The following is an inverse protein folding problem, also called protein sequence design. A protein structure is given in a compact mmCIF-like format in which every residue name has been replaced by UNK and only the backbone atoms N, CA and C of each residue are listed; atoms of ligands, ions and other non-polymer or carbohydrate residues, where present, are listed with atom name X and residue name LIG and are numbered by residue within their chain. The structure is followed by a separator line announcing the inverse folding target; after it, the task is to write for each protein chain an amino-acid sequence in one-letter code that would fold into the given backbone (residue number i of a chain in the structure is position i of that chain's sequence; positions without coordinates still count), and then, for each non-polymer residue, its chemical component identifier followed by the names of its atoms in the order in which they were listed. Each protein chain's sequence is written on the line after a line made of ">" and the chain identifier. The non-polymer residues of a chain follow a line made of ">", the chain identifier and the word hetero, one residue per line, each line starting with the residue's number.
data_IF_012433957496
#
_entry.id   IF_012433957496
#
_cell.length_a   1.000
_cell.length_b   1.000
_cell.length_c   1.000
_cell.angle_alpha   90.00
_cell.angle_beta   90.00
_cell.angle_gamma   90.00
#
_symmetry.space_group_name_H-M   'P 1'
#
loop_
_entity.id
_entity.type
_entity.pdbx_description
1 polymer ?
#
# COMPACT_ATOMS: atom_id res chain seq x y z
N UNK A 1 19.23 13.81 -8.70
CA UNK A 1 19.44 12.25 -7.91
C UNK A 1 19.32 11.87 -9.04
N UNK A 2 20.21 10.99 -9.75
CA UNK A 2 20.43 9.96 -10.46
C UNK A 2 20.59 8.45 -10.20
N UNK A 3 19.71 7.26 -10.43
CA UNK A 3 20.41 6.32 -10.56
C UNK A 3 21.82 5.89 -10.95
N UNK A 4 22.44 4.95 -10.27
CA UNK A 4 22.95 4.61 -11.11
C UNK A 4 23.41 4.06 -12.19
N UNK A 5 24.59 3.70 -13.60
CA UNK A 5 24.37 3.62 -15.04
C UNK A 5 23.58 1.96 -14.98
N UNK A 6 24.62 1.20 -13.96
CA UNK A 6 23.97 -0.11 -13.78
C UNK A 6 22.89 -0.23 -13.81
N UNK A 7 21.69 0.81 -13.29
CA UNK A 7 20.35 0.59 -13.13
C UNK A 7 19.92 1.32 -14.36
N UNK A 8 20.33 2.13 -15.37
CA UNK A 8 19.64 2.32 -16.79
C UNK A 8 19.50 1.55 -17.38
N UNK A 9 20.35 0.44 -17.37
CA UNK A 9 20.18 -0.90 -18.27
C UNK A 9 18.50 -1.87 -18.08
N UNK A 10 18.29 -1.77 -16.91
CA UNK A 10 17.07 -2.26 -16.25
C UNK A 10 15.97 -1.24 -16.84
N UNK A 11 15.95 -0.14 -16.38
CA UNK A 11 14.81 0.57 -16.81
C UNK A 11 13.75 0.52 -17.83
N UNK A 12 14.49 -0.20 -19.19
CA UNK A 12 13.94 -0.83 -20.26
C UNK A 12 13.02 -1.90 -20.34
N UNK A 13 13.74 -2.73 -19.49
CA UNK A 13 13.13 -4.17 -19.05
C UNK A 13 11.50 -3.89 -18.39
N UNK A 14 12.15 -2.50 -17.52
CA UNK A 14 11.01 -2.28 -16.08
C UNK A 14 9.70 -1.96 -17.18
N UNK A 15 9.91 -0.66 -17.92
CA UNK A 15 8.87 -0.58 -18.63
C UNK A 15 8.25 -0.81 -19.80
N UNK A 16 8.88 -2.11 -20.90
CA UNK A 16 8.38 -2.81 -21.28
C UNK A 16 7.67 -3.77 -20.87
N UNK A 17 8.05 -4.88 -19.54
CA UNK A 17 7.63 -5.76 -18.98
C UNK A 17 6.19 -5.15 -18.54
N UNK A 18 6.07 -3.81 -17.87
CA UNK A 18 4.57 -3.41 -17.11
C UNK A 18 3.76 -3.07 -17.98
N UNK A 19 4.38 -2.10 -19.11
CA UNK A 19 3.55 -2.08 -20.59
C UNK A 19 2.80 -3.88 -20.65
N UNK A 20 3.73 -4.75 -20.85
CA UNK A 20 3.13 -6.04 -21.39
C UNK A 20 1.89 -6.48 -20.61
N UNK A 21 2.36 -6.96 -19.10
CA UNK A 21 1.22 -7.20 -18.09
C UNK A 21 0.14 -5.80 -18.54
N UNK A 22 0.09 -4.57 -18.56
CA UNK A 22 -0.65 -4.09 -18.62
C UNK A 22 -1.74 -4.40 -20.11
N UNK A 23 -1.19 -4.33 -21.23
CA UNK A 23 -2.05 -4.83 -22.19
C UNK A 23 -2.62 -6.30 -21.73
N UNK A 24 -2.01 -7.43 -20.78
CA UNK A 24 -2.51 -8.41 -21.05
C UNK A 24 -3.77 -8.60 -19.95
N UNK A 25 -3.53 -7.36 -18.57
CA UNK A 25 -5.18 -7.08 -17.85
C UNK A 25 -5.97 -6.60 -18.53
N UNK A 26 -5.67 -5.43 -19.51
CA UNK A 26 -6.98 -4.90 -20.54
C UNK A 26 -6.98 -6.07 -21.46
N UNK A 27 -7.26 -6.94 -22.24
CA UNK A 27 -7.55 -8.17 -22.93
C UNK A 27 -7.83 -8.80 -22.21
N UNK A 28 -7.64 -9.05 -20.52
CA UNK A 28 -8.23 -10.23 -19.96
C UNK A 28 -9.65 -9.44 -19.66
N UNK A 29 -9.84 -8.28 -19.52
CA UNK A 29 -10.98 -7.50 -18.68
C UNK A 29 -12.09 -7.33 -20.01
N UNK A 30 -11.34 -7.24 -20.99
CA UNK A 30 -12.37 -7.30 -22.16
C UNK A 30 -12.93 -9.04 -22.81
N UNK A 31 -12.39 -9.57 -22.29
CA UNK A 31 -12.60 -11.21 -22.59
C UNK A 31 -13.70 -11.41 -21.66
N UNK A 32 -13.09 -11.53 -20.33
CA UNK A 32 -14.17 -11.99 -19.18
C UNK A 32 -14.73 -10.57 -18.88
N UNK A 33 -16.20 -11.05 -19.02
CA UNK A 33 -17.61 -10.86 -18.63
C UNK A 33 -16.71 -9.91 -16.92
N UNK A 34 -17.46 -8.11 -16.77
CA UNK A 34 -16.67 -7.57 -15.47
C UNK A 34 -16.20 -8.07 -14.52
N UNK A 35 -17.14 -9.45 -13.76
CA UNK A 35 -16.84 -9.50 -12.65
C UNK A 35 -15.57 -10.85 -11.93
N UNK A 36 -14.38 -10.45 -13.44
CA UNK A 36 -12.96 -11.27 -12.75
C UNK A 36 -12.44 -10.33 -12.02
N UNK A 37 -12.82 -8.72 -11.69
CA UNK A 37 -12.13 -8.10 -10.98
C UNK A 37 -12.95 -7.64 -9.87
N UNK A 38 -12.15 -6.99 -8.59
CA UNK A 38 -12.89 -6.45 -7.44
C UNK A 38 -13.25 -4.68 -7.92
N UNK A 39 -14.42 -4.74 -8.32
CA UNK A 39 -15.26 -3.77 -8.55
C UNK A 39 -14.93 -2.48 -9.32
N UNK A 40 -13.72 -2.92 -10.04
CA UNK A 40 -13.00 -1.97 -10.44
C UNK A 40 -12.55 -2.40 -12.06
N UNK A 41 -13.57 -1.99 -12.90
CA UNK A 41 -13.87 -2.30 -14.29
C UNK A 41 -12.45 -1.41 -14.88
N UNK A 42 -11.66 -0.71 -14.25
CA UNK A 42 -10.17 0.16 -15.03
C UNK A 42 -9.12 -0.30 -14.98
N UNK A 43 -8.49 -0.61 -15.74
CA UNK A 43 -7.06 -0.21 -15.93
C UNK A 43 -6.71 0.84 -16.29
N UNK A 44 -5.64 1.44 -15.69
CA UNK A 44 -5.20 3.12 -15.73
C UNK A 44 -4.02 3.59 -16.22
N UNK A 45 -3.57 4.56 -16.21
CA UNK A 45 -2.19 4.76 -16.46
C UNK A 45 -1.50 4.71 -15.07
N UNK A 46 -2.42 5.24 -14.34
CA UNK A 46 -2.01 5.18 -13.14
C UNK A 46 -1.82 4.26 -12.38
N UNK A 47 -1.63 3.39 -12.70
CA UNK A 47 -1.72 1.51 -12.51
C UNK A 47 -0.24 1.33 -12.90
N UNK A 48 0.47 1.74 -14.11
CA UNK A 48 1.88 2.14 -14.25
C UNK A 48 2.46 3.18 -13.73
N UNK A 49 2.57 4.25 -13.69
CA UNK A 49 3.00 4.53 -12.20
C UNK A 49 3.25 4.36 -10.73
N UNK A 50 1.98 4.00 -10.18
CA UNK A 50 1.97 3.09 -9.29
C UNK A 50 3.34 1.50 -9.34
N UNK A 51 3.65 0.99 -10.44
CA UNK A 51 4.53 0.31 -10.18
C UNK A 51 6.09 1.11 -10.16
N UNK A 52 5.46 2.13 -11.19
CA UNK A 52 7.67 2.56 -11.69
C UNK A 52 7.81 3.77 -9.90
N UNK A 53 6.82 4.24 -9.17
CA UNK A 53 7.38 5.09 -8.03
C UNK A 53 7.78 3.91 -6.94
N UNK A 54 7.19 2.58 -6.96
CA UNK A 54 7.99 2.07 -6.05
C UNK A 54 9.17 2.22 -6.31
N UNK A 55 10.08 1.76 -6.94
CA UNK A 55 10.87 1.97 -7.67
C UNK A 55 11.99 3.04 -6.86
N UNK A 56 11.21 3.88 -6.36
CA UNK A 56 11.97 5.56 -5.70
C UNK A 56 12.11 5.06 -4.05
N UNK A 57 11.50 3.67 -3.84
CA UNK A 57 11.27 3.79 -2.56
C UNK A 57 12.76 2.60 -2.03
N UNK A 58 13.44 2.32 -2.99
CA UNK A 58 14.33 1.41 -3.09
C UNK A 58 15.97 2.55 -2.48
N UNK A 59 16.66 1.90 -1.39
CA UNK A 59 17.99 2.11 -1.00
C UNK A 59 18.78 2.33 -2.42
N UNK A 60 19.68 3.75 -2.29
CA UNK A 60 20.63 3.74 -3.53
C UNK A 60 21.87 2.77 -3.35
N UNK A 61 21.98 2.08 -2.05
CA UNK A 61 22.93 1.24 -1.82
C UNK A 61 22.70 -0.20 -2.23
N UNK A 62 21.57 -0.44 -2.97
CA UNK A 62 20.98 -1.58 -3.64
C UNK A 62 20.78 -1.08 -5.02
N UNK A 63 21.36 -0.37 -5.71
CA UNK A 63 21.42 -0.24 -7.10
C UNK A 63 21.90 -0.89 -7.71
N UNK A 64 22.99 -1.71 -7.90
CA UNK A 64 23.33 -2.48 -8.51
C UNK A 64 23.43 -3.75 -8.38
N UNK A 65 21.96 -4.02 -7.55
CA UNK A 65 21.56 -5.12 -7.59
C UNK A 65 20.12 -5.79 -9.01
N UNK A 66 21.01 -6.08 -9.66
CA UNK A 66 19.87 -6.35 -10.84
C UNK A 66 18.79 -7.24 -10.78
N UNK A 67 18.71 -8.71 -9.88
CA UNK A 67 18.12 -9.30 -9.18
C UNK A 67 16.99 -8.48 -8.23
N UNK A 68 17.12 -7.77 -7.47
CA UNK A 68 16.74 -7.21 -6.89
C UNK A 68 15.41 -6.52 -7.33
N UNK A 69 15.91 -5.53 -8.44
CA UNK A 69 15.13 -5.07 -9.32
C UNK A 69 13.81 -5.91 -10.00
N UNK A 70 14.46 -7.41 -10.99
CA UNK A 70 13.75 -7.92 -10.95
C UNK A 70 12.62 -8.61 -10.11
N UNK A 71 13.19 -9.00 -8.83
CA UNK A 71 12.12 -9.47 -7.87
C UNK A 71 11.10 -8.16 -7.18
N UNK A 72 11.60 -7.31 -7.30
CA UNK A 72 11.04 -5.52 -7.09
C UNK A 72 9.96 -5.67 -7.46
N UNK A 73 9.91 -5.43 -9.10
CA UNK A 73 9.24 -5.52 -10.31
C UNK A 73 7.57 -6.55 -10.62
N UNK A 74 8.52 -7.94 -10.31
CA UNK A 74 7.18 -8.80 -9.96
C UNK A 74 6.27 -8.72 -8.56
N UNK A 75 6.93 -7.94 -7.48
CA UNK A 75 6.42 -7.80 -5.95
C UNK A 75 4.94 -6.81 -6.39
N UNK A 76 5.57 -5.75 -7.28
CA UNK A 76 4.76 -4.52 -7.75
C UNK A 76 3.87 -5.16 -8.79
N UNK A 77 4.22 -5.98 -9.71
CA UNK A 77 2.91 -6.28 -10.60
C UNK A 77 2.02 -7.22 -9.52
N UNK A 78 2.25 -7.91 -8.68
CA UNK A 78 1.03 -8.75 -7.99
C UNK A 78 0.61 -7.81 -7.10
N UNK A 79 1.07 -6.85 -6.66
CA UNK A 79 0.48 -5.65 -5.79
C UNK A 79 -0.56 -4.88 -6.62
N UNK A 80 -0.33 -4.38 -7.69
CA UNK A 80 -0.97 -3.50 -8.44
C UNK A 80 -2.22 -4.34 -9.32
N UNK A 81 -1.93 -5.07 -9.95
CA UNK A 81 -2.19 -5.58 -10.64
C UNK A 81 -3.32 -7.23 -10.25
N UNK A 82 -2.01 -8.41 -10.05
CA UNK A 82 -2.80 -9.50 -9.53
C UNK A 82 -3.79 -9.52 -8.32
N UNK A 83 -3.13 -8.68 -7.29
CA UNK A 83 -4.05 -8.75 -6.19
C UNK A 83 -5.75 -8.11 -6.01
N UNK A 84 -5.92 -7.73 -7.85
CA UNK A 84 -7.78 -7.17 -7.98
C UNK A 84 -8.12 -8.00 -8.78
N UNK A 85 -7.68 -9.84 -8.96
CA UNK A 85 -8.18 -9.96 -9.92
C UNK A 85 -8.75 -11.35 -8.93
N UNK A 86 -10.13 -11.86 -9.02
CA UNK A 86 -11.14 -12.86 -8.63
C UNK A 86 -10.79 -14.01 -9.47
N UNK A 87 -10.50 -14.33 -10.55
CA UNK A 87 -10.67 -14.97 -11.76
C UNK A 87 -9.21 -15.66 -11.35
N UNK A 88 -9.12 -17.33 -11.59
CA UNK A 88 -8.13 -18.00 -11.53
C UNK A 88 -7.64 -17.87 -12.58
N UNK A 89 -8.39 -18.14 -13.77
CA UNK A 89 -7.17 -18.03 -15.10
C UNK A 89 -7.13 -16.89 -15.75
N UNK A 90 -7.56 -15.36 -15.26
CA UNK A 90 -6.96 -14.28 -15.25
C UNK A 90 -5.57 -14.31 -14.60
N UNK A 91 -5.50 -14.96 -13.20
CA UNK A 91 -4.63 -14.83 -12.59
C UNK A 91 -3.40 -15.45 -12.66
N UNK A 92 -3.92 -16.73 -13.48
CA UNK A 92 -2.98 -17.76 -14.33
C UNK A 92 -2.19 -16.82 -15.74
N UNK A 93 -3.19 -16.09 -16.28
CA UNK A 93 -2.27 -15.67 -17.16
C UNK A 93 -1.62 -14.38 -17.10
N UNK A 94 -1.87 -13.63 -16.12
CA UNK A 94 -0.63 -12.93 -15.54
C UNK A 94 0.27 -13.01 -15.31
N UNK A 95 0.12 -14.32 -14.26
CA UNK A 95 1.64 -15.21 -14.24
C UNK A 95 2.32 -15.60 -15.12
N UNK A 96 1.48 -16.24 -15.80
CA UNK A 96 2.33 -16.93 -17.06
C UNK A 96 3.32 -15.48 -18.31
N UNK A 97 2.40 -14.00 -17.96
CA UNK A 97 2.78 -12.79 -18.77
C UNK A 97 3.97 -12.73 -18.01
N UNK A 98 4.01 -12.59 -16.54
CA UNK A 98 5.25 -12.33 -15.21
C UNK A 98 6.34 -12.98 -15.85
N UNK A 99 6.39 -14.46 -16.08
CA UNK A 99 7.20 -15.20 -16.58
C UNK A 99 7.94 -14.58 -17.48
N UNK A 100 7.27 -14.85 -18.65
CA UNK A 100 7.71 -14.52 -20.17
C UNK A 100 8.45 -12.72 -20.19
N UNK A 101 7.81 -11.83 -19.37
CA UNK A 101 8.77 -11.18 -18.98
C UNK A 101 10.01 -10.85 -18.64
N UNK A 102 10.05 -11.66 -17.49
CA UNK A 102 11.71 -11.88 -16.86
C UNK A 102 12.39 -12.77 -17.56
N UNK A 103 11.71 -13.50 -18.40
CA UNK A 103 12.72 -14.45 -19.56
C UNK A 103 12.97 -13.63 -20.34
N UNK A 104 12.31 -12.63 -21.21
CA UNK A 104 12.52 -11.79 -22.03
C UNK A 104 13.49 -10.72 -22.20
N UNK A 105 12.48 -9.83 -21.38
CA UNK A 105 12.79 -8.30 -21.11
C UNK A 105 14.07 -8.68 -19.90
N UNK A 106 14.03 -8.95 -18.77
CA UNK A 106 15.22 -9.09 -17.84
C UNK A 106 16.15 -10.00 -17.88
N UNK A 107 15.82 -10.81 -19.02
CA UNK A 107 17.03 -11.88 -19.34
C UNK A 107 17.22 -12.80 -18.28
N UNK A 108 16.24 -13.41 -17.46
CA UNK A 108 16.49 -13.96 -16.52
C UNK A 108 16.09 -15.07 -16.26
N UNK A 109 16.14 -16.25 -15.86
CA UNK A 109 15.54 -17.14 -15.17
C UNK A 109 14.74 -17.31 -14.22
N UNK A 110 13.37 -17.34 -14.39
CA UNK A 110 12.68 -17.05 -13.48
C UNK A 110 12.57 -18.40 -12.43
N UNK A 111 13.11 -19.60 -12.40
CA UNK A 111 12.70 -20.55 -11.42
C UNK A 111 14.13 -20.51 -10.61
N UNK A 112 15.66 -19.99 -10.96
CA UNK A 112 16.77 -19.47 -10.19
C UNK A 112 16.22 -17.97 -9.46
N UNK A 113 15.60 -16.79 -10.42
CA UNK A 113 15.53 -15.69 -9.59
C UNK A 113 14.91 -15.81 -8.21
N UNK A 114 13.67 -17.42 -8.14
CA UNK A 114 12.85 -16.99 -6.93
C UNK A 114 12.69 -17.87 -6.19
N UNK A 115 13.94 -19.20 -6.32
CA UNK A 115 14.32 -20.16 -5.53
C UNK A 115 14.46 -20.19 -4.20
N UNK A 116 14.70 -19.20 -3.35
CA UNK A 116 14.29 -18.74 -2.47
C UNK A 116 13.02 -19.05 -1.52
N UNK A 117 11.65 -18.69 -2.13
CA UNK A 117 10.47 -18.53 -2.19
C UNK A 117 10.06 -20.25 -2.07
N UNK A 118 10.56 -20.83 -2.18
CA UNK A 118 10.62 -22.56 -2.62
C UNK A 118 10.13 -22.69 -3.96
N UNK A 119 9.54 -24.23 -4.19
CA UNK A 119 9.66 -25.03 -5.23
C UNK A 119 8.42 -25.94 -5.44
N UNK A 120 7.14 -26.05 -6.12
CA UNK A 120 6.27 -27.14 -6.18
C UNK A 120 6.78 -28.16 -7.53
N UNK A 121 7.08 -29.21 -7.14
CA UNK A 121 7.35 -30.07 -8.63
C UNK A 121 8.72 -29.02 -9.48
N UNK A 122 9.55 -29.02 -8.90
CA UNK A 122 11.07 -28.15 -9.54
C UNK A 122 10.15 -26.73 -9.99
N UNK A 123 9.02 -25.84 -9.94
CA UNK A 123 8.59 -24.70 -10.62
C UNK A 123 8.38 -23.74 -9.06
N UNK A 124 8.46 -22.21 -9.23
CA UNK A 124 7.98 -21.45 -8.59
C UNK A 124 6.59 -21.54 -9.08
N UNK A 125 5.55 -21.53 -8.41
CA UNK A 125 4.57 -21.48 -8.34
C UNK A 125 3.57 -20.28 -8.28
N UNK A 126 2.47 -19.83 -8.34
CA UNK A 126 1.89 -18.65 -7.94
C UNK A 126 1.68 -18.73 -5.93
N UNK A 127 1.60 -19.75 -5.69
CA UNK A 127 1.69 -20.07 -4.12
C UNK A 127 2.88 -19.82 -3.62
N UNK A 128 4.00 -19.97 -4.48
CA UNK A 128 5.38 -19.50 -4.04
C UNK A 128 5.34 -17.84 -3.58
N UNK A 129 4.95 -17.24 -4.69
CA UNK A 129 4.90 -15.88 -5.17
C UNK A 129 4.50 -15.25 -4.04
N UNK A 130 2.94 -15.83 -3.44
CA UNK A 130 2.88 -15.48 -2.28
C UNK A 130 3.97 -14.80 -0.96
N UNK A 131 4.94 -15.55 -0.97
CA UNK A 131 5.96 -15.39 0.16
C UNK A 131 7.10 -13.67 -0.44
N UNK A 132 6.58 -13.40 -1.17
CA UNK A 132 7.39 -12.38 -2.20
C UNK A 132 7.10 -10.91 -1.26
N UNK A 133 7.54 -10.97 -0.56
CA UNK A 133 6.80 -9.44 0.44
C UNK A 133 8.27 -8.53 0.28
N UNK A 134 8.14 -7.25 0.24
CA UNK A 134 8.55 -5.96 0.31
C UNK A 134 8.02 -4.99 1.24
N UNK A 135 8.95 -4.56 2.33
CA UNK A 135 8.08 -3.81 3.42
C UNK A 135 9.45 -2.53 3.58
N UNK A 136 9.06 -1.43 4.28
CA UNK A 136 9.46 -0.51 4.57
C UNK A 136 9.46 -0.26 6.61
N UNK A 137 8.98 -1.32 6.94
CA UNK A 137 9.02 -1.30 8.19
C UNK A 137 9.88 -2.42 8.79
N UNK A 138 10.40 -3.34 8.09
CA UNK A 138 11.75 -3.54 8.49
C UNK A 138 13.09 -3.07 8.77
N UNK A 139 13.22 -2.09 8.51
CA UNK A 139 14.23 -0.42 8.78
C UNK A 139 13.92 -0.25 10.63
N UNK A 140 14.84 0.03 11.08
CA UNK A 140 14.38 0.57 12.30
C UNK A 140 14.71 1.85 12.24
N UNK A 141 15.28 2.66 11.55
CA UNK A 141 15.62 3.50 11.04
C UNK A 141 14.18 4.56 10.35
N UNK A 142 13.63 5.16 11.40
CA UNK A 142 12.53 6.20 11.05
C UNK A 142 12.91 7.44 10.13
N UNK A 143 14.14 7.54 9.82
CA UNK A 143 14.25 8.99 9.31
C UNK A 143 14.69 8.46 7.81
N UNK A 144 14.92 7.24 7.47
CA UNK A 144 15.42 6.70 6.44
C UNK A 144 14.41 4.97 5.88
N UNK A 145 13.67 5.17 5.49
CA UNK A 145 12.71 4.35 5.89
C UNK A 145 12.79 3.53 4.22
N UNK A 146 13.71 2.40 4.25
CA UNK A 146 14.08 1.63 3.16
C UNK A 146 13.26 0.44 2.80
N UNK A 147 12.63 0.69 1.60
CA UNK A 147 12.10 -0.49 1.18
C UNK A 147 13.30 -1.40 0.74
N UNK A 148 12.54 -2.96 1.57
CA UNK A 148 13.45 -4.17 1.23
C UNK A 148 12.29 -5.32 1.00
N UNK A 149 13.32 -6.01 0.57
CA UNK A 149 12.74 -7.49 0.13
C UNK A 149 12.91 -8.29 1.83
N UNK A 150 11.91 -8.93 1.97
CA UNK A 150 11.19 -9.88 3.18
C UNK A 150 11.72 -10.90 2.76
N UNK A 151 13.01 -11.67 3.19
CA UNK A 151 13.76 -12.66 3.07
C UNK A 151 13.22 -13.85 4.69
N UNK A 152 13.00 -12.88 5.70
CA UNK A 152 12.66 -13.74 7.17
C UNK A 152 11.39 -13.24 7.55
N UNK A 153 10.35 -14.79 7.54
CA UNK A 153 8.79 -14.21 7.73
C UNK A 153 9.15 -14.31 9.19
N UNK A 154 9.51 -14.93 10.18
CA UNK A 154 9.87 -14.69 11.37
C UNK A 154 9.94 -13.80 12.29
N UNK A 155 11.29 -13.34 11.68
CA UNK A 155 11.62 -11.82 12.02
C UNK A 155 10.36 -10.70 11.90
N UNK A 156 9.65 -10.87 10.86
CA UNK A 156 8.41 -9.99 10.38
C UNK A 156 7.50 -10.08 11.34
N UNK A 157 6.87 -11.75 11.87
CA UNK A 157 5.99 -11.83 12.91
C UNK A 157 6.40 -11.23 14.19
N UNK A 158 8.00 -11.74 14.75
CA UNK A 158 8.59 -11.03 16.00
C UNK A 158 8.01 -9.64 16.12
N UNK A 159 8.90 -8.90 15.19
CA UNK A 159 8.62 -7.15 15.02
C UNK A 159 7.46 -6.72 15.21
N UNK A 160 6.52 -7.09 14.60
CA UNK A 160 5.14 -6.76 14.76
C UNK A 160 4.59 -7.13 15.94
N UNK A 161 4.51 -8.87 16.67
CA UNK A 161 4.17 -8.42 17.91
C UNK A 161 4.56 -8.04 18.83
N UNK A 162 6.38 -7.65 18.90
CA UNK A 162 6.79 -6.97 19.44
C UNK A 162 6.29 -5.33 19.88
N UNK A 163 5.30 -5.32 18.62
CA UNK A 163 5.04 -3.53 18.22
C UNK A 163 3.81 -3.39 19.17
N UNK A 164 2.80 -4.45 18.55
CA UNK A 164 1.71 -4.63 19.10
C UNK A 164 1.31 -4.60 20.94
N UNK A 165 2.74 -5.87 21.23
CA UNK A 165 2.58 -5.69 23.08
C UNK A 165 3.33 -4.02 23.86
N UNK A 166 3.81 -3.58 22.75
CA UNK A 166 4.03 -1.99 23.33
C UNK A 166 3.30 -1.14 23.47
N UNK A 167 2.16 -1.18 22.53
CA UNK A 167 0.93 -0.78 22.47
C UNK A 167 -0.04 -0.71 22.89
N UNK A 168 -0.24 -2.42 23.23
CA UNK A 168 -1.09 -2.74 24.57
C UNK A 168 -0.46 -2.21 26.33
N UNK A 169 0.43 -1.92 26.09
CA UNK A 169 1.08 -1.49 27.45
C UNK A 169 1.33 -0.14 27.32
N UNK A 170 0.59 0.63 26.64
CA UNK A 170 0.88 2.34 26.18
C UNK A 170 -1.09 2.56 27.27
N UNK A 171 -0.83 4.30 27.29
CA UNK A 171 -2.30 4.51 27.47
C UNK A 171 -3.41 4.92 26.71
N UNK A 172 -2.88 4.29 25.39
CA UNK A 172 -3.78 4.94 24.07
C UNK A 172 -4.63 3.51 24.04
N UNK A 173 -3.86 2.43 24.47
CA UNK A 173 -4.56 0.79 24.22
C UNK A 173 -5.80 0.88 25.64
N UNK A 174 -6.44 1.20 26.14
CA UNK A 174 -6.07 0.65 27.80
C UNK A 174 -8.26 0.26 27.63
N UNK A 175 -8.58 1.53 26.80
CA UNK A 175 -10.21 0.82 26.03
C UNK A 175 -10.16 -0.24 24.55
N UNK A 176 -9.20 -0.20 24.44
CA UNK A 176 -9.24 -0.76 23.14
C UNK A 176 -7.88 -1.91 22.62
N UNK A 177 -7.87 -2.75 23.09
CA UNK A 177 -6.55 -3.56 23.19
C UNK A 177 -6.39 -4.38 21.57
N UNK A 178 -5.40 -4.21 21.02
CA UNK A 178 -5.45 -5.14 19.32
C UNK A 178 -4.64 -6.21 19.92
N UNK A 179 -5.24 -7.74 19.38
CA UNK A 179 -5.21 -9.53 19.66
C UNK A 179 -4.90 -9.24 18.37
N UNK A 180 -3.97 -9.50 17.90
CA UNK A 180 -3.40 -10.74 16.59
C UNK A 180 -3.30 -11.79 16.58
N UNK A 181 -4.04 -12.55 15.68
CA UNK A 181 -3.05 -13.96 15.42
C UNK A 181 -2.70 -13.67 14.12
N UNK A 182 -1.26 -14.15 14.16
CA UNK A 182 -0.23 -13.92 12.76
C UNK A 182 -0.46 -14.74 11.85
N UNK A 183 -1.44 -15.75 11.66
CA UNK A 183 -1.01 -16.51 11.07
C UNK A 183 -0.33 -15.46 9.45
N UNK A 184 -0.09 -16.86 8.38
CA UNK A 184 0.42 -16.21 7.22
C UNK A 184 -0.31 -15.61 6.43
N UNK A 185 -1.52 -15.50 5.90
CA UNK A 185 -1.92 -15.18 5.19
C UNK A 185 -2.63 -13.47 6.06
N UNK A 186 -2.91 -13.08 7.51
CA UNK A 186 -2.57 -11.91 8.16
C UNK A 186 -1.03 -11.26 7.75
N UNK A 187 -0.12 -11.88 7.97
CA UNK A 187 0.83 -11.25 7.54
C UNK A 187 1.13 -11.05 6.55
N UNK A 188 0.62 -11.22 5.37
CA UNK A 188 0.59 -10.78 4.02
C UNK A 188 -0.49 -9.61 3.44
N UNK A 189 -1.31 -9.53 4.61
CA UNK A 189 -2.19 -8.44 4.53
C UNK A 189 -1.73 -7.42 4.65
N UNK A 190 -1.07 -7.36 6.11
CA UNK A 190 -0.54 -6.40 7.20
C UNK A 190 0.62 -5.86 6.15
N UNK A 191 1.32 -6.88 5.44
CA UNK A 191 2.25 -6.65 4.27
C UNK A 191 1.60 -5.39 3.24
N UNK A 192 0.65 -5.80 2.80
CA UNK A 192 0.26 -5.45 1.72
C UNK A 192 -0.42 -3.99 1.94
N UNK A 193 -1.09 -3.60 3.27
CA UNK A 193 -1.59 -2.39 4.15
C UNK A 193 -0.55 -1.63 4.37
N UNK A 194 0.24 -1.69 4.55
CA UNK A 194 1.88 -1.11 5.32
C UNK A 194 2.39 -0.52 4.08
N UNK A 195 2.91 -1.68 2.50
CA UNK A 195 3.07 -1.11 1.66
C UNK A 195 2.26 0.47 0.89
N UNK A 196 0.36 0.30 1.37
CA UNK A 196 -0.04 1.17 0.62
C UNK A 196 -0.23 2.23 1.41
N UNK A 197 0.14 2.28 2.54
CA UNK A 197 0.03 3.36 3.49
C UNK A 197 1.90 4.49 3.65
N UNK A 198 2.22 3.99 3.02
CA UNK A 198 4.06 4.24 2.65
C UNK A 198 3.99 5.16 1.03
N UNK A 199 2.86 4.51 0.40
CA UNK A 199 2.47 5.31 -1.03
C UNK A 199 2.29 6.78 -0.71
N UNK A 200 2.37 7.53 -1.54
CA UNK A 200 1.95 9.21 -1.90
C UNK A 200 0.24 8.81 -2.18
N UNK A 201 -0.47 9.10 -1.61
CA UNK A 201 -1.81 9.60 -2.05
C UNK A 201 -2.58 8.08 -1.75
N UNK A 202 -1.56 7.40 -0.50
CA UNK A 202 -1.92 5.83 -0.74
C UNK A 202 -3.20 5.68 -0.01
N UNK A 203 -4.51 4.91 -0.78
CA UNK A 203 -6.04 4.71 -0.72
C UNK A 203 -6.24 2.80 -0.64
N UNK A 204 -6.80 2.36 0.37
CA UNK A 204 -6.83 0.73 -0.22
C UNK A 204 -8.59 0.54 -0.04
N UNK A 205 -9.34 -0.01 -0.86
CA UNK A 205 -10.46 -0.58 -0.32
C UNK A 205 -10.30 -2.17 0.01
N UNK A 206 -10.44 -2.43 1.54
CA UNK A 206 -10.39 -3.74 1.87
C UNK A 206 -11.53 -4.89 1.98
N UNK A 207 -11.46 -5.71 0.41
CA UNK A 207 -12.70 -6.43 0.49
C UNK A 207 -12.68 -7.79 1.25
N UNK A 208 -13.58 -8.46 1.74
CA UNK A 208 -13.53 -9.45 2.56
C UNK A 208 -14.75 -9.88 2.93
N UNK A 209 -15.22 -11.05 3.64
CA UNK A 209 -15.72 -11.58 5.14
C UNK A 209 -15.36 -11.44 6.24
N UNK A 210 -16.23 -10.91 7.66
CA UNK A 210 -15.60 -10.52 8.52
C UNK A 210 -14.79 -9.18 9.21
N UNK A 211 -15.43 -8.11 9.52
CA UNK A 211 -15.17 -6.43 9.63
C UNK A 211 -14.22 -6.81 10.73
N UNK A 212 -13.98 -7.71 11.84
CA UNK A 212 -13.36 -7.47 13.02
C UNK A 212 -11.61 -7.70 12.53
N UNK A 213 -11.52 -8.89 11.66
CA UNK A 213 -10.42 -9.15 11.14
C UNK A 213 -9.89 -8.04 10.04
N UNK A 214 -10.79 -7.30 9.49
CA UNK A 214 -9.69 -6.43 8.58
C UNK A 214 -9.23 -5.20 9.67
N UNK A 215 -10.58 -4.82 10.37
CA UNK A 215 -10.06 -3.78 11.78
C UNK A 215 -8.90 -4.07 12.16
N UNK A 216 -8.77 -5.49 12.77
CA UNK A 216 -7.61 -5.69 13.55
C UNK A 216 -6.19 -5.81 12.84
N UNK A 217 -6.45 -6.26 11.41
CA UNK A 217 -5.36 -6.02 10.53
C UNK A 217 -4.92 -4.84 9.84
N UNK A 218 -5.84 -3.86 9.88
CA UNK A 218 -5.31 -2.07 9.17
C UNK A 218 -5.06 -1.68 10.72
N UNK A 219 -5.46 -2.02 11.76
CA UNK A 219 -5.14 -1.13 13.25
C UNK A 219 -3.53 -2.05 13.83
N UNK A 220 -3.30 -3.30 13.06
CA UNK A 220 -1.69 -3.76 13.45
C UNK A 220 -0.63 -2.98 12.47
N UNK A 221 -0.86 -2.80 11.45
CA UNK A 221 -0.39 -1.83 10.49
C UNK A 221 0.02 -1.14 10.48
N UNK A 222 -0.97 -0.03 11.25
CA UNK A 222 -0.97 1.13 11.51
C UNK A 222 0.23 1.54 13.00
N UNK A 223 0.08 0.26 13.76
CA UNK A 223 0.90 0.27 14.84
C UNK A 223 2.33 -0.19 14.62
N UNK A 224 2.61 -1.12 13.38
CA UNK A 224 3.66 -1.16 12.58
C UNK A 224 3.93 -0.25 12.52
N UNK A 225 3.79 0.43 11.63
CA UNK A 225 4.54 2.01 11.19
C UNK A 225 4.27 2.91 12.14
N UNK A 226 3.64 2.94 13.04
CA UNK A 226 3.77 3.84 14.45
C UNK A 226 2.60 4.74 14.16
N UNK A 227 1.61 4.98 12.84
CA UNK A 227 0.83 5.95 12.54
C UNK A 227 -0.85 5.59 13.53
N UNK A 228 -1.52 6.86 13.16
CA UNK A 228 -2.24 6.96 14.44
C UNK A 228 -3.47 6.24 13.34
N UNK A 229 -4.12 5.31 14.28
CA UNK A 229 -5.84 4.53 13.45
C UNK A 229 -6.71 5.40 13.97
N UNK A 230 -7.61 6.09 13.46
CA UNK A 230 -9.07 6.92 13.86
C UNK A 230 -9.75 5.74 12.53
N UNK A 231 -11.41 5.70 13.14
CA UNK A 231 -12.26 5.19 12.53
C UNK A 231 -13.22 5.81 12.95
N UNK A 232 -14.14 6.22 12.02
CA UNK A 232 -15.18 7.21 12.05
C UNK A 232 -16.09 5.97 12.74
N UNK A 233 -16.80 6.23 13.92
CA UNK A 233 -17.77 5.14 14.65
C UNK A 233 -19.35 5.77 14.62
N UNK A 234 -20.02 5.13 14.83
CA UNK A 234 -21.82 5.77 15.28
C UNK A 234 -22.26 6.15 13.48
N UNK A 235 -22.20 5.91 12.71
CA UNK A 235 -22.58 6.36 11.39
C UNK A 235 -24.22 6.30 11.41
N UNK A 236 -24.87 5.99 12.29
CA UNK A 236 -26.23 6.20 12.53
C UNK A 236 -26.56 7.58 12.49
N UNK A 237 -26.01 8.35 13.26
CA UNK A 237 -26.20 9.82 13.91
C UNK A 237 -25.17 11.56 13.60
N UNK A 238 -24.16 10.26 12.15
CA UNK A 238 -23.85 11.63 11.57
C UNK A 238 -24.45 12.16 10.24
N UNK A 239 -24.46 13.58 11.17
CA UNK A 239 -25.02 14.52 10.05
C UNK A 239 -23.99 14.99 9.22
N UNK A 240 -23.69 15.61 8.26
CA UNK A 240 -22.84 16.47 7.28
C UNK A 240 -21.88 17.24 8.40
N UNK A 241 -22.35 18.15 9.18
CA UNK A 241 -22.16 19.12 10.13
C UNK A 241 -20.61 18.54 11.04
N UNK A 242 -21.17 16.99 11.76
CA UNK A 242 -20.41 16.18 12.42
C UNK A 242 -19.22 15.62 11.48
N UNK A 243 -19.55 14.98 10.37
CA UNK A 243 -18.45 14.84 9.53
C UNK A 243 -17.74 15.92 8.97
N UNK A 244 -17.87 17.09 8.79
CA UNK A 244 -17.02 18.21 7.92
C UNK A 244 -15.97 18.76 9.74
N UNK A 245 -16.95 18.72 10.54
CA UNK A 245 -15.96 19.00 11.90
C UNK A 245 -14.79 18.01 11.99
N UNK A 246 -14.92 16.80 12.08
CA UNK A 246 -14.18 15.64 12.07
C UNK A 246 -13.01 15.52 11.40
N UNK A 247 -13.28 15.67 9.80
CA UNK A 247 -12.01 15.57 8.91
C UNK A 247 -11.98 16.73 8.76
N UNK A 248 -12.05 18.15 9.19
CA UNK A 248 -11.60 19.89 9.59
C UNK A 248 -10.44 18.87 10.72
N UNK A 249 -11.06 18.43 11.86
CA UNK A 249 -9.59 18.09 12.80
C UNK A 249 -8.87 17.29 11.99
N UNK A 250 -9.19 16.13 11.40
CA UNK A 250 -7.92 15.28 11.02
C UNK A 250 -7.19 16.19 10.23
N UNK A 251 -7.30 17.11 9.12
CA UNK A 251 -6.85 17.78 8.33
C UNK A 251 -5.87 18.44 9.03
N UNK A 252 -6.25 19.39 10.04
CA UNK A 252 -5.45 20.44 10.77
C UNK A 252 -4.33 19.51 11.48
N UNK A 253 -4.67 18.40 12.00
CA UNK A 253 -3.53 17.57 12.64
C UNK A 253 -2.98 17.26 11.95
N UNK A 254 -2.95 16.11 10.97
CA UNK A 254 -1.72 16.49 9.87
C UNK A 254 -1.51 17.35 9.03
N UNK A 255 -1.96 18.18 9.02
CA UNK A 255 -1.11 19.67 8.42
C UNK A 255 -0.33 20.79 9.38
N UNK A 256 -0.79 20.37 10.21
CA UNK A 256 -0.60 21.33 11.17
C UNK A 256 0.64 20.64 12.68
N UNK A 257 0.43 19.52 13.04
CA UNK A 257 1.01 18.90 13.90
C UNK A 257 2.13 17.55 13.52
N UNK A 258 2.44 17.74 12.02
CA UNK A 258 2.58 16.83 11.46
C UNK A 258 2.87 15.35 11.87
N UNK A 259 1.13 15.34 12.12
CA UNK A 259 0.60 13.31 12.41
C UNK A 259 0.64 12.68 11.41
N UNK A 260 1.10 11.59 11.57
CA UNK A 260 0.36 10.55 10.36
C UNK A 260 -0.50 9.95 11.16
N UNK A 261 -1.87 9.97 10.20
CA UNK A 261 -3.12 9.41 10.67
C UNK A 261 -3.70 8.14 9.29
N UNK A 262 -3.98 7.21 9.43
CA UNK A 262 -4.91 6.38 8.63
C UNK A 262 -6.71 6.96 9.74
N UNK A 263 -7.26 6.82 8.46
CA UNK A 263 -8.47 6.94 8.39
C UNK A 263 -9.39 5.37 7.66
N UNK A 264 -9.76 5.07 8.84
CA UNK A 264 -10.70 3.67 8.39
C UNK A 264 -12.04 4.15 7.75
N UNK A 265 -13.03 4.20 6.81
CA UNK A 265 -14.51 4.06 6.79
C UNK A 265 -14.97 2.52 6.54
N UNK A 266 -16.18 2.43 7.04
CA UNK A 266 -16.53 1.61 6.33
C UNK A 266 -18.13 1.36 4.96
N UNK A 267 -18.00 0.90 4.40
CA UNK A 267 -18.69 0.90 2.84
C UNK A 267 -20.23 1.15 3.25
N UNK A 268 -21.22 0.73 4.49
CA UNK A 268 -22.43 1.47 4.55
C UNK A 268 -22.50 2.35 5.44
N UNK A 269 -21.57 3.41 5.56
CA UNK A 269 -21.35 5.14 5.89
C UNK A 269 -21.48 5.42 4.20
N UNK A 270 -20.56 5.57 4.00
CA UNK A 270 -20.68 5.41 2.35
C UNK A 270 -21.89 5.61 1.75
N UNK A 271 -22.69 4.51 1.67
CA UNK A 271 -24.15 3.97 0.85
C UNK A 271 -25.09 4.88 1.70
N UNK A 272 -24.63 5.28 2.80
CA UNK A 272 -26.49 6.29 3.53
C UNK A 272 -26.02 7.66 3.63
N UNK A 273 -24.51 8.07 3.06
CA UNK A 273 -24.33 9.46 3.54
C UNK A 273 -23.80 9.81 2.48
N UNK A 274 -24.03 10.50 1.01
CA UNK A 274 -24.15 10.42 0.09
C UNK A 274 -22.73 12.27 0.20
N UNK A 275 -23.14 12.57 0.97
CA UNK A 275 -21.95 13.69 1.58
C UNK A 275 -20.64 13.11 1.97
N UNK A 276 -20.53 11.76 2.63
CA UNK A 276 -19.06 11.64 2.88
C UNK A 276 -18.23 11.06 1.56
N UNK A 277 -19.29 10.36 0.51
CA UNK A 277 -18.56 9.76 -1.02
C UNK A 277 -18.11 11.42 -1.37
N UNK A 278 -19.25 12.14 -1.46
CA UNK A 278 -18.62 13.73 -2.11
C UNK A 278 -17.25 14.09 -1.56
N UNK A 279 -16.80 14.35 -0.20
CA UNK A 279 -16.44 14.72 0.79
C UNK A 279 -14.74 14.16 0.21
N UNK A 280 -14.97 12.61 0.07
CA UNK A 280 -13.96 11.93 -0.30
C UNK A 280 -13.44 11.64 -1.53
N UNK A 281 -14.34 12.14 -2.30
CA UNK A 281 -13.92 12.43 -3.45
C UNK A 281 -12.88 13.29 -4.38
N UNK A 282 -13.76 14.57 -3.64
CA UNK A 282 -12.79 15.85 -3.47
C UNK A 282 -11.64 15.77 -3.26
N UNK A 283 -11.45 15.47 -1.73
CA UNK A 283 -9.80 15.02 -1.17
C UNK A 283 -8.98 14.23 -2.14
N UNK A 284 -9.34 12.57 -2.59
CA UNK A 284 -8.66 11.77 -3.46
C UNK A 284 -8.50 12.58 -4.79
N UNK A 285 -9.53 13.56 -5.34
CA UNK A 285 -9.20 13.89 -6.33
C UNK A 285 -8.42 15.46 -6.85
N UNK A 286 -8.51 15.80 -5.86
CA UNK A 286 -8.18 17.86 -5.35
C UNK A 286 -6.78 17.46 -4.55
N UNK A 287 -6.81 16.94 -3.72
CA UNK A 287 -6.18 16.67 -2.01
C UNK A 287 -7.09 17.49 -0.92
N UNK A 288 -8.04 18.24 -1.36
CA UNK A 288 -8.62 19.22 -0.23
C UNK A 288 -10.02 19.18 -0.70
N UNK A 289 -11.04 19.45 0.83
CA UNK A 289 -12.51 19.45 0.79
C UNK A 289 -12.57 21.27 0.65
N UNK A 290 -13.80 21.45 -0.53
CA UNK A 290 -14.13 22.74 -0.91
C UNK A 290 -15.41 23.28 0.73
N UNK A 291 -14.86 24.38 1.22
CA UNK A 291 -15.68 25.27 1.55
C UNK A 291 -15.12 24.45 3.35
N UNK A 292 -14.26 23.67 3.65
CA UNK A 292 -13.76 22.93 4.70
C UNK A 292 -13.37 24.34 6.07
N UNK A 293 -12.30 25.14 5.44
CA UNK A 293 -11.89 25.91 6.14
C UNK A 293 -12.08 27.20 5.64
N UNK A 294 -11.98 28.67 6.70
CA UNK A 294 -12.11 29.84 6.56
C UNK A 294 -10.75 30.29 5.91
N UNK A 295 -10.76 31.06 5.14
CA UNK A 295 -9.56 32.04 4.28
C UNK A 295 -8.51 32.39 5.68
N UNK A 296 -9.05 32.78 6.93
CA UNK A 296 -8.01 32.88 7.96
C UNK A 296 -7.33 31.37 8.85
N UNK A 297 -8.26 30.90 8.79
CA UNK A 297 -7.87 29.04 8.51
C UNK A 297 -6.60 28.20 8.26
N UNK A 298 -6.78 28.62 6.72
CA UNK A 298 -5.99 28.29 5.89
C UNK A 298 -4.23 28.96 6.45
N UNK A 299 -4.93 30.74 6.08
CA UNK A 299 -3.57 30.96 6.35
C UNK A 299 -3.00 30.49 7.36
N UNK A 300 -3.43 30.04 8.89
CA UNK A 300 -2.84 29.85 9.83
C UNK A 300 -1.99 28.42 9.51
N UNK A 301 -2.83 27.18 9.17
CA UNK A 301 -2.34 26.00 8.82
C UNK A 301 -1.06 26.13 7.33
N UNK A 302 -1.21 27.24 6.50
CA UNK A 302 -0.01 27.20 6.18
C UNK A 302 1.16 27.73 6.84
N UNK A 303 0.93 28.61 7.15
CA UNK A 303 2.09 29.14 8.37
C UNK A 303 2.72 27.97 9.26
N UNK A 304 2.02 27.34 9.48
CA UNK A 304 2.81 25.64 10.63
C UNK A 304 3.06 25.17 9.70
N UNK A 305 2.37 24.80 8.66
CA UNK A 305 3.06 23.72 7.82
C UNK A 305 4.85 24.20 7.03
N UNK A 306 4.73 25.73 6.47
CA UNK A 306 6.04 26.33 6.61
C UNK A 306 7.45 25.90 7.70
N UNK A 307 6.40 26.71 8.88
CA UNK A 307 7.55 25.68 9.57
C UNK A 307 7.65 24.81 10.07
N UNK A 308 6.84 23.35 9.76
CA UNK A 308 7.64 22.23 10.15
C UNK A 308 8.40 21.79 8.57
N UNK A 309 8.55 22.56 7.62
CA UNK A 309 9.05 21.96 6.38
C UNK A 309 9.89 22.85 6.66
N UNK A 310 10.75 24.10 7.51
CA UNK A 310 12.05 24.28 7.62
C UNK A 310 12.21 23.58 9.00
N UNK A 311 11.87 23.30 9.88
CA UNK A 311 12.32 21.98 10.75
C UNK A 311 12.68 20.61 10.15
N UNK A 312 12.54 20.11 9.30
CA UNK A 312 12.71 19.06 8.48
C UNK A 312 14.00 19.46 7.66
N UNK A 313 13.70 20.55 7.08
CA UNK A 313 15.30 20.78 6.19
C UNK A 313 16.28 21.19 6.89
N UNK A 314 15.89 21.13 8.09
CA UNK A 314 17.30 21.97 8.79
C UNK A 314 17.90 20.30 10.13
N UNK A 315 17.42 19.45 9.68
CA UNK A 315 17.54 18.04 10.84
C UNK A 315 18.12 16.89 9.63
#
# INVERSE_FOLDING_TARGET
>A
IGFPPEISSVIPAIINSTLNVYNACRKALIIENEMCFLHIDTVNLRDIVNVLQCFSLLPKENADNKKLFTRLWVHEILRVFYDRLLCDDAKKMIYDSIRECVKNNFRENFESGFEHLGKINGLVTQQNLRNLMFGVYLSDNKKDPHYMEMTDVEQFEKKLLGKIKDFNASEDSQNDPVHLFPLRTTLEMISRICRQLNLPQGHMLIYGEGVEGRRITIRSAAILLGIKYIEVENYKSYDDLTWRLTIRDIIKRVGSMNEEIVLCLHFRQLERHDFLARDLDDFLTNGFIHDLFTTDEIHQINENVHKLMMENENN
#
